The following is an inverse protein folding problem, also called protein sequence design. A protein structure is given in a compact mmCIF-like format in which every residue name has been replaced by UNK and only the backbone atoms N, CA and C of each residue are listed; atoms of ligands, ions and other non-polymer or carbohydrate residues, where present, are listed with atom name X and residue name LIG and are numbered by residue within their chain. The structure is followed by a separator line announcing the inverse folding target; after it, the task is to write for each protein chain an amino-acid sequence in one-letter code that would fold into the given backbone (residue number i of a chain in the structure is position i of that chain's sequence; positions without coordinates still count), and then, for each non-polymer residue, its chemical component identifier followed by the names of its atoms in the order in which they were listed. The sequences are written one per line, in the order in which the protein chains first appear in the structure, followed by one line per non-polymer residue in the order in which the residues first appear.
data_IF_350716437129
#
_entry.id   IF_350716437129
#
_cell.length_a   1.000
_cell.length_b   1.000
_cell.length_c   1.000
_cell.angle_alpha   90.00
_cell.angle_beta   90.00
_cell.angle_gamma   90.00
#
_symmetry.space_group_name_H-M   'P 1'
#
loop_
_entity.id
_entity.type
_entity.pdbx_description
1 polymer ?
#
# COMPACT_ATOMS: atom_id res chain seq x y z
N UNK A 1 36.29 -9.52 -21.05
CA UNK A 1 35.43 -8.68 -20.55
C UNK A 1 35.79 -7.57 -19.28
N UNK A 2 35.26 -6.61 -19.58
CA UNK A 2 35.74 -5.36 -18.47
C UNK A 2 34.67 -6.11 -17.63
N UNK A 3 35.59 -5.91 -16.01
CA UNK A 3 34.67 -6.76 -15.05
C UNK A 3 33.60 -4.81 -14.84
N UNK A 4 32.52 -5.13 -15.28
CA UNK A 4 31.57 -3.53 -14.32
C UNK A 4 31.60 -3.49 -12.89
N UNK A 5 32.17 -2.74 -12.45
CA UNK A 5 32.63 -2.35 -11.03
C UNK A 5 31.23 -1.66 -10.35
N UNK A 6 30.31 -2.49 -9.99
CA UNK A 6 28.94 -2.00 -9.24
C UNK A 6 29.17 -1.25 -7.92
N UNK A 7 28.63 0.20 -7.71
CA UNK A 7 28.39 1.28 -6.69
C UNK A 7 27.78 -0.34 -5.57
N UNK A 8 29.11 0.26 -4.34
CA UNK A 8 28.61 -1.14 -3.12
C UNK A 8 27.45 -0.59 -2.42
N UNK A 9 26.65 0.54 -2.67
CA UNK A 9 25.38 0.94 -1.95
C UNK A 9 24.49 1.89 -2.75
N UNK A 10 23.40 2.83 -2.36
CA UNK A 10 22.84 3.38 -3.24
C UNK A 10 23.56 4.77 -4.06
N UNK A 11 22.75 4.91 -5.77
CA UNK A 11 23.91 5.68 -6.19
C UNK A 11 22.81 6.11 -7.38
N UNK A 12 23.41 6.91 -7.95
CA UNK A 12 22.29 7.81 -8.81
C UNK A 12 23.28 7.52 -10.73
N UNK A 13 23.19 8.45 -11.47
CA UNK A 13 23.79 7.79 -12.84
C UNK A 13 25.14 8.93 -12.67
N UNK A 14 24.94 9.98 -12.36
CA UNK A 14 26.61 10.60 -12.02
C UNK A 14 27.68 9.65 -10.88
N UNK A 15 26.76 8.86 -10.12
CA UNK A 15 27.75 8.17 -8.98
C UNK A 15 28.65 6.74 -10.04
N UNK A 16 27.10 6.61 -10.74
CA UNK A 16 27.90 5.43 -11.70
C UNK A 16 28.91 5.66 -12.65
N UNK A 17 28.74 7.01 -13.28
CA UNK A 17 29.39 7.47 -14.27
C UNK A 17 31.17 7.86 -13.78
N UNK A 18 31.11 7.88 -12.54
CA UNK A 18 32.40 8.40 -11.83
C UNK A 18 33.15 6.78 -11.90
N UNK A 19 32.46 5.41 -11.75
CA UNK A 19 33.00 4.18 -12.34
C UNK A 19 33.43 4.14 -12.98
N UNK A 20 33.21 5.08 -14.69
CA UNK A 20 33.33 4.40 -15.52
C UNK A 20 32.17 3.77 -16.48
N UNK A 21 31.00 3.51 -15.72
CA UNK A 21 29.54 2.73 -16.21
C UNK A 21 28.61 4.15 -16.80
N UNK A 22 28.14 3.68 -17.69
CA UNK A 22 27.19 4.69 -18.76
C UNK A 22 25.57 4.35 -18.47
N UNK A 23 24.65 5.16 -18.75
CA UNK A 23 23.43 5.01 -18.79
C UNK A 23 22.83 3.65 -19.15
N UNK A 24 23.31 3.31 -20.09
CA UNK A 24 23.36 2.13 -20.98
C UNK A 24 23.26 0.82 -19.70
N UNK A 25 24.90 0.89 -19.25
CA UNK A 25 25.24 -0.16 -18.81
C UNK A 25 24.68 -0.50 -17.36
N UNK A 26 23.94 1.21 -16.75
CA UNK A 26 23.31 0.62 -15.47
C UNK A 26 21.41 -0.16 -15.74
N UNK A 27 21.17 0.01 -16.91
CA UNK A 27 20.07 -0.43 -17.65
C UNK A 27 19.99 -1.57 -17.36
N UNK A 28 21.16 -2.42 -18.78
CA UNK A 28 21.36 -3.74 -18.76
C UNK A 28 21.52 -4.43 -17.43
N UNK A 29 22.47 -3.77 -16.24
CA UNK A 29 22.25 -4.05 -15.38
C UNK A 29 21.21 -4.76 -14.34
N UNK A 30 20.05 -3.79 -14.56
CA UNK A 30 18.91 -3.57 -14.33
C UNK A 30 18.02 -4.81 -14.50
N UNK A 31 17.87 -5.39 -16.06
CA UNK A 31 17.71 -6.18 -16.61
C UNK A 31 18.04 -7.34 -16.80
N UNK A 32 19.70 -7.98 -16.07
CA UNK A 32 20.38 -8.74 -15.42
C UNK A 32 20.15 -8.94 -14.03
N UNK A 33 19.19 -8.38 -13.61
CA UNK A 33 18.72 -8.85 -12.13
C UNK A 33 19.60 -8.05 -11.16
N UNK A 34 21.07 -7.37 -11.42
CA UNK A 34 22.27 -7.29 -10.70
C UNK A 34 21.74 -6.21 -9.75
N UNK A 35 21.42 -5.23 -10.60
CA UNK A 35 20.81 -3.70 -10.08
C UNK A 35 19.12 -3.42 -9.45
N UNK A 36 19.02 -2.96 -8.74
CA UNK A 36 17.61 -2.39 -8.79
C UNK A 36 17.12 -0.99 -8.74
N UNK A 37 16.31 -0.41 -9.77
CA UNK A 37 15.88 1.09 -9.25
C UNK A 37 14.86 1.10 -7.57
N UNK A 38 15.39 1.95 -6.93
CA UNK A 38 14.59 2.19 -6.04
C UNK A 38 13.38 3.48 -6.25
N UNK A 39 14.04 4.54 -6.88
CA UNK A 39 13.21 5.21 -7.21
C UNK A 39 13.49 6.07 -8.55
N UNK A 40 12.71 6.98 -9.02
CA UNK A 40 13.20 7.54 -10.13
C UNK A 40 14.77 8.29 -10.25
N UNK A 41 15.40 7.77 -10.38
CA UNK A 41 17.07 8.50 -11.14
C UNK A 41 17.71 7.40 -9.45
N UNK A 42 17.27 6.70 -8.99
CA UNK A 42 18.18 6.38 -7.30
C UNK A 42 18.19 4.29 -7.75
N UNK A 43 19.24 4.01 -7.66
CA UNK A 43 19.58 2.87 -7.96
C UNK A 43 20.28 1.56 -7.00
N UNK A 44 20.18 0.67 -6.59
CA UNK A 44 20.77 -0.22 -5.41
C UNK A 44 21.13 -1.13 -6.10
N UNK A 45 22.64 -1.69 -5.69
CA UNK A 45 22.59 -3.77 -6.11
C UNK A 45 21.50 -4.05 -5.70
N UNK A 46 21.59 -5.07 -6.56
CA UNK A 46 19.72 -6.31 -6.32
C UNK A 46 19.95 -6.96 -4.81
N UNK A 47 21.43 -7.38 -3.93
CA UNK A 47 21.83 -7.71 -3.09
C UNK A 47 21.64 -6.96 -2.09
N UNK A 48 21.64 -5.57 -1.91
CA UNK A 48 21.26 -4.51 -0.94
C UNK A 48 20.19 -4.80 -0.34
N UNK A 49 19.94 -5.07 0.90
CA UNK A 49 18.95 -5.12 1.57
C UNK A 49 17.85 -4.39 1.73
N UNK A 50 16.47 -4.12 1.61
CA UNK A 50 15.17 -2.98 1.49
C UNK A 50 15.05 -2.77 2.67
N UNK A 51 15.49 -1.52 3.20
CA UNK A 51 15.55 -1.01 4.36
C UNK A 51 14.86 0.33 4.24
N UNK A 52 14.10 0.84 5.14
CA UNK A 52 14.20 2.34 5.11
C UNK A 52 15.24 3.51 5.38
N UNK A 53 16.43 2.63 5.66
CA UNK A 53 17.24 3.35 5.55
C UNK A 53 18.10 3.35 4.12
N UNK A 54 18.15 1.88 3.62
CA UNK A 54 18.41 2.16 1.86
C UNK A 54 17.87 2.87 1.07
N UNK A 55 16.42 2.87 1.44
CA UNK A 55 15.67 3.38 0.72
C UNK A 55 15.64 5.21 0.57
N UNK A 56 15.86 5.89 1.67
CA UNK A 56 16.17 7.37 2.41
C UNK A 56 17.30 7.37 1.87
N UNK A 57 18.33 6.56 1.74
CA UNK A 57 19.82 6.87 0.92
C UNK A 57 19.67 6.94 -0.36
N UNK A 58 19.07 6.19 -0.90
CA UNK A 58 19.10 6.63 -2.60
C UNK A 58 18.36 7.44 -2.96
N UNK A 59 17.44 7.80 -2.03
CA UNK A 59 16.41 9.08 -2.31
C UNK A 59 17.38 10.27 -1.96
N UNK A 60 18.20 10.19 -0.62
CA UNK A 60 19.34 11.49 -0.93
C UNK A 60 20.16 11.29 -2.17
N UNK A 61 20.56 10.56 -3.16
CA UNK A 61 21.35 10.85 -3.84
C UNK A 61 20.63 11.71 -5.00
N UNK A 62 19.29 11.68 -4.93
CA UNK A 62 18.18 12.25 -6.27
C UNK A 62 17.56 14.09 -5.69
N UNK A 63 17.31 13.67 -4.08
CA UNK A 63 17.19 15.09 -3.49
C UNK A 63 18.15 16.36 -3.17
N UNK A 64 17.51 17.35 -2.82
CA UNK A 64 18.04 18.91 -2.23
C UNK A 64 18.38 18.19 -0.88
N UNK A 65 19.03 18.58 0.11
CA UNK A 65 19.03 18.29 1.36
C UNK A 65 18.30 19.58 2.14
N UNK A 66 17.80 20.20 1.76
CA UNK A 66 16.64 21.12 2.25
C UNK A 66 14.96 20.67 1.91
N UNK A 67 15.04 20.41 1.23
CA UNK A 67 13.58 19.69 1.09
C UNK A 67 13.23 18.44 1.32
N UNK A 68 12.08 18.60 2.05
CA UNK A 68 11.49 17.47 2.70
C UNK A 68 10.48 16.34 1.90
N UNK A 69 10.88 15.40 1.87
CA UNK A 69 10.20 14.23 1.15
C UNK A 69 8.98 14.05 1.67
N UNK A 70 7.61 14.02 0.25
CA UNK A 70 6.24 14.16 1.16
C UNK A 70 5.60 12.75 0.33
N UNK A 71 4.53 12.17 0.33
CA UNK A 71 3.26 11.34 -0.09
C UNK A 71 3.90 10.12 -0.48
N UNK A 72 3.53 9.71 -1.99
CA UNK A 72 4.37 8.67 -2.54
C UNK A 72 5.54 8.73 -2.43
N UNK A 73 6.54 9.22 -1.97
CA UNK A 73 8.12 9.13 -2.20
C UNK A 73 8.29 8.82 -0.63
N UNK A 74 7.70 9.87 0.65
CA UNK A 74 7.88 9.71 1.58
C UNK A 74 7.11 7.65 2.19
N UNK A 75 6.00 7.33 1.46
CA UNK A 75 5.49 6.40 1.39
C UNK A 75 6.35 5.22 1.35
N UNK A 76 7.09 4.90 -0.06
CA UNK A 76 8.25 4.31 -0.04
C UNK A 76 9.03 4.12 0.96
N UNK A 77 10.25 5.20 1.18
CA UNK A 77 10.80 5.49 2.76
C UNK A 77 10.50 4.85 3.65
N UNK A 78 9.06 4.67 4.20
CA UNK A 78 8.07 4.35 5.02
C UNK A 78 7.49 2.73 5.31
N UNK A 79 8.18 2.13 3.81
CA UNK A 79 8.04 0.57 3.54
C UNK A 79 7.05 0.50 2.67
N UNK A 80 6.00 1.39 2.32
CA UNK A 80 5.18 1.63 1.65
C UNK A 80 4.97 1.73 0.11
N UNK A 81 4.53 0.45 -0.91
CA UNK A 81 4.52 1.25 -2.10
C UNK A 81 2.42 1.82 -2.37
N UNK A 82 2.70 2.87 -2.92
CA UNK A 82 1.61 4.03 -2.75
C UNK A 82 1.11 4.20 -4.50
N UNK A 83 2.17 3.00 -5.43
CA UNK A 83 1.88 3.27 -6.70
C UNK A 83 0.89 2.93 -7.54
N UNK A 84 -0.08 2.79 -8.32
CA UNK A 84 -1.11 1.77 -8.75
C UNK A 84 -0.20 1.02 -9.88
N UNK A 85 -0.72 -0.13 -10.11
CA UNK A 85 -0.17 -0.98 -11.14
C UNK A 85 0.05 -0.81 -12.08
N UNK A 86 -0.67 0.51 -13.24
CA UNK A 86 0.13 1.02 -14.16
C UNK A 86 0.77 1.94 -13.74
N UNK A 87 0.93 2.21 -12.28
CA UNK A 87 2.45 3.42 -12.56
C UNK A 87 3.98 2.33 -12.23
N UNK A 88 4.12 1.24 -11.87
CA UNK A 88 4.98 0.27 -11.53
C UNK A 88 5.90 0.37 -12.59
N UNK A 89 5.47 0.43 -13.55
CA UNK A 89 6.35 0.67 -15.32
C UNK A 89 6.72 1.66 -15.25
N UNK A 90 6.40 3.15 -15.16
CA UNK A 90 6.07 4.35 -14.72
C UNK A 90 7.85 5.34 -14.04
N UNK A 91 8.43 5.82 -15.03
CA UNK A 91 9.20 6.71 -14.20
C UNK A 91 8.66 8.28 -13.28
N UNK A 92 8.20 7.66 -12.58
CA UNK A 92 7.21 8.56 -11.29
C UNK A 92 8.17 9.32 -10.71
N UNK A 93 7.96 10.83 -10.66
CA UNK A 93 8.41 11.85 -10.46
C UNK A 93 8.17 11.85 -8.67
N UNK A 94 9.29 12.22 -8.21
CA UNK A 94 9.85 12.17 -6.52
C UNK A 94 8.70 13.48 -6.51
N UNK A 95 8.15 13.24 -5.18
CA UNK A 95 7.05 13.95 -4.51
C UNK A 95 8.49 15.02 -3.34
N UNK A 96 8.66 15.90 -3.83
CA UNK A 96 9.19 16.53 -2.61
C UNK A 96 8.47 18.11 -2.03
N UNK A 97 8.95 18.80 -0.60
CA UNK A 97 8.47 19.93 -0.54
C UNK A 97 9.56 21.06 -0.04
N UNK A 98 10.06 22.14 -0.37
CA UNK A 98 10.65 23.25 0.36
C UNK A 98 10.25 23.22 1.59
N UNK A 99 11.20 23.45 2.65
CA UNK A 99 10.87 24.19 3.82
C UNK A 99 10.22 25.89 3.55
N UNK A 100 9.29 26.17 4.43
CA UNK A 100 9.08 28.12 4.21
C UNK A 100 10.29 28.34 4.32
N UNK A 101 10.21 29.65 3.14
CA UNK A 101 11.35 30.45 3.10
C UNK A 101 12.59 30.02 1.78
N UNK A 102 12.20 28.95 1.32
CA UNK A 102 12.99 28.02 0.37
C UNK A 102 12.49 27.85 -0.99
N UNK A 103 13.10 27.87 -2.34
CA UNK A 103 12.06 27.73 -3.65
C UNK A 103 11.82 26.40 -3.94
N UNK A 104 10.93 26.29 -4.26
CA UNK A 104 10.59 24.61 -4.94
C UNK A 104 11.54 24.39 -5.56
N UNK A 105 11.38 22.92 -5.71
CA UNK A 105 12.48 21.99 -6.96
C UNK A 105 11.89 22.52 -8.54
N UNK A 106 12.69 22.65 -8.84
CA UNK A 106 12.19 23.28 -10.74
C UNK A 106 13.43 22.29 -11.80
N UNK A 107 13.77 21.22 -10.66
CA UNK A 107 14.41 19.87 -11.70
C UNK A 107 13.31 19.42 -12.36
N UNK A 108 13.47 18.57 -12.96
CA UNK A 108 12.96 17.19 -13.62
C UNK A 108 13.08 16.45 -13.58
N UNK A 109 11.87 15.57 -13.08
CA UNK A 109 12.06 14.25 -12.02
C UNK A 109 11.00 14.78 -10.42
N UNK A 110 10.99 15.96 -10.06
CA UNK A 110 10.48 16.36 -8.91
C UNK A 110 9.83 16.93 -9.46
N UNK A 111 8.52 16.87 -8.00
CA UNK A 111 7.28 17.25 -7.64
C UNK A 111 7.11 18.42 -7.09
N UNK A 112 7.09 19.79 -6.83
CA UNK A 112 7.67 20.81 -5.84
C UNK A 112 6.51 20.81 -5.46
N UNK A 113 6.23 20.48 -3.99
CA UNK A 113 4.75 21.32 -3.57
C UNK A 113 5.02 22.27 -2.45
N UNK A 114 4.17 23.26 -1.98
CA UNK A 114 4.46 23.95 -0.55
C UNK A 114 3.28 23.35 -0.05
N UNK A 115 4.19 22.72 1.82
CA UNK A 115 3.12 22.74 2.81
C UNK A 115 3.30 23.59 3.92
N UNK A 116 2.64 23.31 4.25
CA UNK A 116 2.38 23.99 5.86
C UNK A 116 2.64 22.55 6.84
N UNK A 117 4.31 22.42 6.97
CA UNK A 117 4.25 21.71 7.85
C UNK A 117 5.16 22.10 9.52
N UNK A 118 4.77 21.35 10.55
CA UNK A 118 5.45 21.99 11.96
C UNK A 118 6.85 20.87 11.79
N UNK A 119 7.26 21.23 12.80
CA UNK A 119 8.51 20.22 13.60
C UNK A 119 8.28 18.93 13.66
N UNK A 120 6.80 18.29 14.19
CA UNK A 120 6.36 17.39 14.59
C UNK A 120 5.52 16.43 13.01
N UNK A 121 5.67 16.98 12.47
CA UNK A 121 4.94 16.38 10.79
C UNK A 121 5.90 15.96 10.35
N UNK A 122 7.34 16.16 10.19
CA UNK A 122 8.84 15.69 9.67
C UNK A 122 9.30 14.71 10.67
N UNK A 123 10.43 13.50 10.28
CA UNK A 123 11.39 12.99 10.80
C UNK A 123 12.29 13.10 9.69
N UNK A 124 13.77 12.05 10.46
CA UNK A 124 14.94 11.99 9.79
C UNK A 124 15.14 10.58 9.42
N UNK A 125 14.99 10.33 8.12
CA UNK A 125 15.44 8.67 8.11
C UNK A 125 16.98 9.03 7.48
N UNK A 126 17.86 8.83 8.04
CA UNK A 126 19.26 8.65 7.12
C UNK A 126 19.84 10.78 7.14
N UNK A 127 19.88 10.60 6.20
CA UNK A 127 20.35 12.00 5.42
C UNK A 127 19.10 13.05 4.84
N UNK A 128 17.99 12.22 5.04
CA UNK A 128 16.17 12.64 4.39
C UNK A 128 15.46 13.01 5.71
N UNK A 129 14.95 14.36 5.41
CA UNK A 129 13.89 14.83 5.89
C UNK A 129 12.61 14.30 5.29
N UNK A 130 11.57 13.73 5.99
CA UNK A 130 10.72 13.38 5.33
C UNK A 130 9.33 13.35 6.19
N UNK A 131 8.23 13.15 5.64
CA UNK A 131 6.78 13.14 6.51
C UNK A 131 6.78 12.26 7.58
N UNK A 132 6.29 11.91 8.69
CA UNK A 132 5.85 10.62 9.82
C UNK A 132 4.99 10.12 8.92
N UNK A 133 4.78 8.69 9.55
CA UNK A 133 4.24 7.63 8.84
C UNK A 133 2.58 8.36 8.84
N UNK A 134 2.24 8.76 10.20
CA UNK A 134 0.73 9.14 9.94
C UNK A 134 0.34 10.62 9.38
N UNK A 135 1.48 11.43 9.37
CA UNK A 135 1.55 12.43 8.10
C UNK A 135 1.34 12.07 6.99
N UNK A 136 2.06 11.17 6.52
CA UNK A 136 2.41 10.80 5.32
C UNK A 136 0.79 10.36 4.77
N UNK A 137 0.46 9.32 5.64
CA UNK A 137 -1.04 8.44 5.42
C UNK A 137 -1.96 9.23 5.05
N UNK A 138 -2.29 10.33 5.89
CA UNK A 138 -3.05 11.42 5.99
C UNK A 138 -2.69 12.05 4.65
N UNK A 139 -1.42 12.94 4.13
CA UNK A 139 -1.29 13.25 3.17
C UNK A 139 -1.90 12.77 1.57
N UNK A 140 -1.83 11.28 1.42
CA UNK A 140 -2.17 10.35 0.66
C UNK A 140 -3.72 10.27 0.66
N UNK A 141 -4.18 10.03 1.65
CA UNK A 141 -5.58 10.34 1.58
C UNK A 141 -6.03 11.41 1.07
N UNK A 142 -5.97 12.63 1.13
CA UNK A 142 -6.34 13.78 0.41
C UNK A 142 -6.36 13.63 -1.00
N UNK A 143 -5.01 13.07 -1.04
CA UNK A 143 -4.39 13.61 -2.80
C UNK A 143 -4.47 12.06 -3.59
N UNK A 144 -4.43 10.98 -3.09
CA UNK A 144 -4.61 9.72 -4.40
C UNK A 144 -6.58 9.77 -4.33
N UNK A 145 -6.10 8.95 -5.41
CA UNK A 145 -7.93 7.99 -5.46
C UNK A 145 -8.06 7.27 -4.35
N UNK A 146 -9.77 7.32 -3.94
CA UNK A 146 -10.31 7.05 -2.77
C UNK A 146 -9.94 5.65 -2.69
N UNK A 147 -9.68 4.61 -3.35
CA UNK A 147 -9.09 3.41 -3.19
C UNK A 147 -8.02 2.66 -2.87
N UNK A 148 -7.15 3.67 -3.63
CA UNK A 148 -5.50 3.75 -3.32
C UNK A 148 -5.45 4.42 -1.84
N UNK A 149 -6.00 5.45 -2.00
CA UNK A 149 -6.01 6.30 -0.12
C UNK A 149 -5.99 5.53 0.28
N UNK A 150 -7.04 4.51 0.74
CA UNK A 150 -7.31 3.88 1.79
C UNK A 150 -6.20 2.64 1.78
N UNK A 151 -6.35 2.13 0.93
CA UNK A 151 -4.72 0.83 0.69
C UNK A 151 -3.51 1.52 1.25
N UNK A 152 -3.09 2.61 0.90
CA UNK A 152 -2.03 3.38 1.05
C UNK A 152 -2.09 3.72 2.79
N UNK A 153 -2.81 3.85 3.16
CA UNK A 153 -3.35 4.27 4.33
C UNK A 153 -3.68 3.31 5.34
N UNK A 154 -4.14 1.88 5.01
CA UNK A 154 -3.71 0.42 5.80
C UNK A 154 -2.53 0.15 5.94
N UNK A 155 -2.10 -0.10 4.42
CA UNK A 155 -0.79 -0.60 4.69
C UNK A 155 0.25 0.86 5.07
N UNK A 156 0.44 1.80 5.53
CA UNK A 156 1.48 2.89 6.37
C UNK A 156 0.92 2.09 8.00
N UNK A 157 -0.57 1.92 8.49
CA UNK A 157 -1.15 1.88 9.90
C UNK A 157 -0.55 0.18 10.11
N UNK A 158 -0.78 -1.04 9.24
CA UNK A 158 0.21 -2.23 9.58
C UNK A 158 1.86 -2.19 9.64
N UNK A 159 2.37 -1.52 8.90
CA UNK A 159 4.13 -1.02 8.73
C UNK A 159 4.13 -0.19 9.95
N UNK A 160 3.36 0.62 10.33
CA UNK A 160 4.26 1.40 11.68
C UNK A 160 3.22 1.39 12.81
N UNK A 161 2.10 0.97 12.91
CA UNK A 161 1.59 0.41 14.04
C UNK A 161 0.24 1.56 14.28
N UNK A 162 -0.21 2.49 13.41
CA UNK A 162 -0.95 3.14 13.43
C UNK A 162 -2.61 2.62 13.73
N UNK A 163 -2.98 3.49 14.04
CA UNK A 163 -5.13 3.15 14.45
C UNK A 163 -5.50 4.62 14.02
N UNK A 164 -6.79 4.55 13.68
CA UNK A 164 -7.77 5.00 13.25
C UNK A 164 -7.49 6.20 14.41
N UNK A 165 -7.47 6.29 15.46
CA UNK A 165 -7.34 7.37 16.37
C UNK A 165 -6.33 8.15 15.97
N UNK A 166 -4.59 7.86 15.99
CA UNK A 166 -3.85 8.52 15.06
C UNK A 166 -4.10 9.70 14.05
N UNK A 167 -4.82 9.16 13.33
CA UNK A 167 -5.44 9.42 11.78
C UNK A 167 -6.17 10.80 12.13
N UNK A 168 -7.08 10.63 12.96
CA UNK A 168 -8.32 11.31 13.67
C UNK A 168 -7.66 12.73 14.24
N UNK A 169 -6.51 12.27 14.90
CA UNK A 169 -5.89 13.44 15.84
C UNK A 169 -5.26 14.32 15.00
N UNK A 170 -4.87 14.07 13.55
CA UNK A 170 -4.57 14.82 12.58
C UNK A 170 -5.73 15.72 11.73
N UNK A 171 -7.15 15.03 11.75
CA UNK A 171 -8.08 15.79 10.48
C UNK A 171 -8.00 17.12 11.15
N UNK A 172 -7.90 17.80 12.27
CA UNK A 172 -8.22 19.38 12.75
C UNK A 172 -6.86 20.15 11.45
N UNK A 173 -6.15 19.72 11.69
CA UNK A 173 -4.98 20.35 11.24
C UNK A 173 -5.10 20.21 9.06
N UNK A 174 -6.24 19.45 8.65
CA UNK A 174 -6.45 19.46 7.80
C UNK A 174 -7.57 19.91 7.13
N UNK A 175 -8.33 21.39 7.90
CA UNK A 175 -9.28 21.92 7.62
C UNK A 175 -8.98 22.51 5.85
N UNK A 176 -10.03 22.82 5.51
CA UNK A 176 -9.69 23.84 3.85
C UNK A 176 -8.86 23.22 2.83
N UNK A 177 -8.29 21.89 3.26
CA UNK A 177 -7.58 21.24 2.24
C UNK A 177 -8.41 20.08 0.95
N UNK A 178 -8.34 20.59 -0.39
CA UNK A 178 -8.47 19.46 -0.89
C UNK A 178 -8.41 18.27 -0.71
N UNK A 179 -9.56 17.21 -0.96
CA UNK A 179 -9.79 15.88 -0.42
C UNK A 179 -10.02 15.39 1.18
N UNK A 180 -9.96 16.59 1.81
CA UNK A 180 -10.10 16.44 3.63
C UNK A 180 -11.51 15.72 3.56
N UNK A 181 -12.62 15.88 2.85
CA UNK A 181 -13.97 14.99 2.93
C UNK A 181 -13.72 13.40 2.69
N UNK A 182 -12.77 13.23 1.82
CA UNK A 182 -12.88 11.99 1.99
C UNK A 182 -11.59 10.96 2.88
N UNK A 183 -10.71 12.12 3.21
CA UNK A 183 -10.01 11.53 4.59
C UNK A 183 -10.66 11.58 5.69
N UNK A 184 -11.66 12.04 6.44
CA UNK A 184 -12.50 11.96 6.92
C UNK A 184 -13.42 10.96 6.74
N UNK A 185 -13.68 10.32 5.78
CA UNK A 185 -14.35 9.49 5.10
C UNK A 185 -13.69 8.57 5.62
N UNK A 186 -12.24 7.90 5.40
CA UNK A 186 -11.46 6.89 5.16
C UNK A 186 -10.89 6.55 6.44
N UNK A 187 -10.22 7.91 7.22
CA UNK A 187 -9.43 7.43 8.11
C UNK A 187 -10.28 6.87 9.69
N UNK A 188 -11.71 7.00 9.97
CA UNK A 188 -11.62 5.89 10.69
C UNK A 188 -12.25 4.45 10.49
N UNK A 189 -11.65 4.09 9.48
CA UNK A 189 -11.70 2.96 8.77
C UNK A 189 -10.81 2.33 9.07
N UNK A 190 -9.67 2.63 8.80
CA UNK A 190 -8.24 2.34 8.57
C UNK A 190 -8.37 1.10 9.85
N UNK A 191 -7.54 -0.29 8.95
CA UNK A 191 -7.45 -1.77 10.08
C UNK A 191 -6.12 -1.51 9.45
N UNK A 192 -5.02 -1.77 10.54
CA UNK A 192 -3.68 -2.83 9.91
C UNK A 192 -3.88 -3.91 9.73
N UNK A 193 -4.99 -4.87 10.14
CA UNK A 193 -4.63 -5.96 9.38
C UNK A 193 -5.43 -6.43 8.25
N UNK A 194 -5.59 -5.10 7.08
CA UNK A 194 -5.95 -5.08 5.79
C UNK A 194 -4.93 -5.46 5.28
N UNK A 195 -4.13 -6.31 4.71
CA UNK A 195 -2.64 -6.93 4.29
C UNK A 195 -2.26 -5.93 2.57
N UNK A 196 -3.45 -6.18 1.96
CA UNK A 196 -3.61 -5.50 0.38
C UNK A 196 -4.11 -4.59 -0.12
N UNK A 197 -3.69 -4.05 -0.83
CA UNK A 197 -4.08 -2.85 -2.00
C UNK A 197 -5.93 -3.91 -2.13
N UNK A 198 -6.04 -4.74 -2.28
CA UNK A 198 -7.07 -5.28 -3.34
C UNK A 198 -8.55 -5.74 -2.13
N UNK A 199 -7.90 -6.43 -0.61
CA UNK A 199 -8.76 -6.18 0.09
C UNK A 199 -8.98 -4.96 0.75
N UNK A 200 -8.36 -4.02 0.53
CA UNK A 200 -9.02 -2.36 0.68
C UNK A 200 -10.01 -2.49 -0.15
N UNK A 201 -9.58 -2.35 -1.68
CA UNK A 201 -10.85 -2.16 -2.30
C UNK A 201 -12.07 -2.94 -1.79
N UNK A 202 -11.68 -4.47 -1.85
CA UNK A 202 -13.31 -5.16 -1.21
C UNK A 202 -13.91 -4.49 -0.02
N UNK A 203 -13.02 -4.23 0.84
CA UNK A 203 -13.86 -3.74 2.54
C UNK A 203 -14.42 -2.11 1.66
N UNK A 204 -13.70 -1.67 0.99
CA UNK A 204 -14.50 -0.27 0.38
C UNK A 204 -15.90 -1.11 -0.38
N UNK A 205 -15.65 -1.31 -1.22
CA UNK A 205 -16.61 -2.13 -1.54
C UNK A 205 -18.09 -2.52 -1.53
N UNK A 206 -17.75 -3.77 0.13
CA UNK A 206 -18.47 -3.80 1.22
C UNK A 206 -19.22 -2.64 1.78
N UNK A 207 -18.23 -1.64 2.44
CA UNK A 207 -18.85 -0.21 2.90
C UNK A 207 -19.81 0.63 2.03
N UNK A 208 -19.37 0.86 0.84
CA UNK A 208 -20.03 1.86 -0.03
C UNK A 208 -21.38 0.92 -0.78
N UNK A 209 -21.36 -0.58 -0.83
CA UNK A 209 -22.99 -1.14 -0.64
C UNK A 209 -23.82 -1.05 0.23
N UNK A 210 -23.41 -0.21 1.48
CA UNK A 210 -24.12 0.05 2.64
C UNK A 210 -24.29 -1.66 3.36
N UNK A 211 -23.73 -2.46 3.18
CA UNK A 211 -23.42 -3.53 3.86
C UNK A 211 -23.23 -3.61 5.38
N UNK A 212 -23.20 -4.50 5.70
CA UNK A 212 -22.15 -4.65 7.80
C UNK A 212 -20.84 -4.78 7.45
N UNK A 213 -20.13 -4.07 7.99
CA UNK A 213 -18.38 -4.09 7.94
C UNK A 213 -18.24 -5.89 8.61
N UNK A 214 -17.39 -6.56 7.36
CA UNK A 214 -16.95 -7.56 7.95
C UNK A 214 -15.21 -7.38 8.80
N UNK A 215 -15.30 -8.27 9.80
CA UNK A 215 -14.00 -8.55 10.61
C UNK A 215 -12.82 -9.02 9.37
N UNK A 216 -11.56 -7.99 9.45
CA UNK A 216 -10.94 -7.96 8.53
C UNK A 216 -10.06 -9.26 9.71
N UNK A 217 -9.25 -10.38 8.59
CA UNK A 217 -8.04 -11.26 8.92
C UNK A 217 -8.81 -12.00 10.27
N UNK A 218 -9.87 -12.44 10.32
CA UNK A 218 -10.17 -13.65 11.22
C UNK A 218 -9.61 -14.71 11.23
N UNK A 219 -9.46 -15.39 12.72
CA UNK A 219 -8.83 -17.26 12.46
C UNK A 219 -10.11 -17.92 12.84
N UNK A 220 -10.33 -18.89 12.29
CA UNK A 220 -11.16 -20.08 12.60
C UNK A 220 -10.26 -20.81 13.32
N UNK A 221 -10.56 -21.63 14.51
CA UNK A 221 -9.93 -22.32 15.18
C UNK A 221 -10.79 -23.66 15.46
N UNK A 222 -9.81 -24.61 15.20
CA UNK A 222 -9.82 -26.23 15.25
C UNK A 222 -9.57 -26.62 16.25
N UNK A 223 -9.60 -27.37 16.96
CA UNK A 223 -8.95 -28.09 18.52
C UNK A 223 -8.28 -27.20 19.23
N UNK A 224 -8.59 -25.83 18.88
CA UNK A 224 -8.20 -24.74 19.62
C UNK A 224 -7.27 -24.03 19.18
N UNK A 225 -6.74 -24.30 18.06
CA UNK A 225 -5.90 -24.19 16.80
C UNK A 225 -6.03 -22.82 16.06
N UNK A 226 -5.61 -22.10 15.43
CA UNK A 226 -5.69 -21.31 14.42
C UNK A 226 -5.54 -21.61 13.20
N UNK A 227 -6.44 -22.14 12.32
CA UNK A 227 -6.35 -23.23 11.30
C UNK A 227 -6.28 -22.43 10.09
N UNK A 228 -7.51 -22.10 10.16
CA UNK A 228 -7.94 -20.87 8.71
C UNK A 228 -8.03 -19.58 9.15
N UNK A 229 -7.37 -19.00 7.76
CA UNK A 229 -7.10 -17.47 8.41
C UNK A 229 -8.12 -17.15 7.10
N UNK A 230 -9.22 -15.93 7.05
CA UNK A 230 -10.48 -15.71 6.45
C UNK A 230 -9.73 -13.87 6.07
N UNK A 231 -9.82 -13.73 5.18
CA UNK A 231 -9.46 -12.16 4.73
C UNK A 231 -10.93 -11.30 5.46
N UNK A 232 -11.79 -11.65 5.04
CA UNK A 232 -13.03 -10.72 5.63
C UNK A 232 -13.90 -11.99 5.73
N UNK A 233 -14.79 -11.53 7.20
CA UNK A 233 -15.74 -12.41 7.73
C UNK A 233 -16.76 -11.86 7.98
N UNK A 234 -18.09 -12.79 8.56
CA UNK A 234 -19.20 -12.26 9.22
C UNK A 234 -19.53 -13.54 10.04
N UNK A 235 -18.80 -13.72 11.12
CA UNK A 235 -19.19 -15.02 11.88
C UNK A 235 -20.06 -15.21 12.63
N UNK A 236 -20.90 -14.82 12.72
CA UNK A 236 -22.07 -14.31 12.91
C UNK A 236 -23.11 -15.41 12.03
N UNK A 237 -23.09 -14.91 10.97
CA UNK A 237 -23.77 -15.62 9.74
C UNK A 237 -22.70 -16.73 8.90
N UNK A 238 -21.83 -17.08 9.50
CA UNK A 238 -20.63 -17.93 8.55
C UNK A 238 -20.33 -17.64 7.31
N UNK A 239 -20.50 -16.34 7.01
CA UNK A 239 -20.23 -16.04 5.46
C UNK A 239 -18.90 -15.07 5.47
N UNK A 240 -17.82 -15.52 4.47
CA UNK A 240 -16.26 -15.22 4.39
C UNK A 240 -16.31 -14.10 2.98
N UNK A 241 -15.49 -13.20 2.58
CA UNK A 241 -15.46 -12.89 1.65
C UNK A 241 -13.78 -12.87 1.21
N UNK A 242 -13.02 -13.97 0.88
CA UNK A 242 -11.70 -13.93 0.14
C UNK A 242 -10.96 -13.34 -1.20
N UNK A 243 -10.31 -12.50 -1.23
CA UNK A 243 -9.52 -11.84 -2.04
C UNK A 243 -8.43 -13.22 -2.95
N UNK A 244 -8.82 -13.20 -4.47
CA UNK A 244 -7.98 -14.35 -4.68
C UNK A 244 -7.07 -13.76 -5.27
N UNK A 245 -6.13 -13.15 -5.64
CA UNK A 245 -4.94 -11.92 -5.91
C UNK A 245 -4.41 -12.83 -7.09
N UNK A 246 -3.92 -13.96 -7.20
CA UNK A 246 -3.62 -15.00 -8.00
C UNK A 246 -3.81 -15.12 -9.37
N UNK A 247 -3.10 -14.85 -10.16
CA UNK A 247 -3.42 -15.84 -12.05
C UNK A 247 -2.78 -16.87 -11.36
N UNK A 248 -3.89 -17.82 -11.47
CA UNK A 248 -3.95 -19.59 -11.52
C UNK A 248 -2.73 -20.16 -11.81
N UNK A 249 -1.85 -19.74 -12.99
CA UNK A 249 -0.31 -19.78 -13.24
C UNK A 249 0.31 -19.76 -12.12
N UNK A 250 0.43 -19.02 -11.26
CA UNK A 250 1.36 -18.18 -10.54
C UNK A 250 1.28 -19.82 -8.87
N UNK A 251 0.76 -20.41 -8.96
CA UNK A 251 0.21 -21.27 -7.46
C UNK A 251 0.86 -22.42 -8.04
N UNK A 252 1.80 -23.07 -7.07
CA UNK A 252 1.95 -24.65 -7.19
C UNK A 252 0.91 -25.67 -7.16
N UNK A 253 0.49 -26.56 -7.65
CA UNK A 253 -0.48 -27.99 -7.40
C UNK A 253 -0.84 -27.88 -6.31
N UNK A 254 -0.06 -27.98 -5.11
CA UNK A 254 0.33 -28.16 -3.99
C UNK A 254 -0.70 -26.90 -3.14
N UNK A 255 -0.64 -25.69 -3.63
CA UNK A 255 -0.75 -24.28 -2.91
C UNK A 255 -2.56 -24.72 -3.45
N UNK A 256 -2.82 -24.84 -5.01
CA UNK A 256 -4.17 -24.96 -5.19
C UNK A 256 -5.13 -25.68 -4.52
N UNK A 257 -4.28 -27.51 -4.66
CA UNK A 257 -4.87 -28.50 -3.49
C UNK A 257 -5.46 -27.98 -2.16
N UNK A 258 -4.31 -27.68 -1.60
CA UNK A 258 -4.26 -26.80 -0.30
C UNK A 258 -5.99 -25.58 -0.14
N UNK A 259 -6.06 -24.33 -0.54
CA UNK A 259 -6.69 -23.52 -1.13
C UNK A 259 -8.21 -24.17 -1.43
N UNK A 260 -8.28 -25.43 -2.65
CA UNK A 260 -9.52 -26.03 -2.56
C UNK A 260 -9.70 -27.03 -1.25
N UNK A 261 -9.12 -27.25 -0.34
CA UNK A 261 -9.55 -28.04 0.81
C UNK A 261 -9.79 -27.29 2.05
N UNK A 262 -9.48 -26.75 1.96
CA UNK A 262 -9.77 -25.20 3.32
C UNK A 262 -10.85 -24.46 2.84
N UNK A 263 -11.61 -24.34 1.32
CA UNK A 263 -12.50 -23.54 1.08
C UNK A 263 -13.71 -25.18 1.17
N UNK A 264 -13.22 -26.18 0.62
CA UNK A 264 -14.31 -27.41 0.64
C UNK A 264 -14.73 -27.54 2.37
N UNK A 265 -13.39 -27.21 3.43
CA UNK A 265 -13.80 -27.70 4.71
C UNK A 265 -14.68 -26.29 5.22
N UNK A 266 -14.08 -25.22 5.04
CA UNK A 266 -15.53 -24.17 5.08
C UNK A 266 -16.51 -24.10 4.77
N UNK A 267 -16.90 -24.82 3.82
CA UNK A 267 -18.33 -24.85 3.56
C UNK A 267 -18.90 -25.85 4.27
N UNK A 268 -18.43 -27.25 3.93
CA UNK A 268 -18.59 -28.79 4.87
C UNK A 268 -19.02 -28.07 6.50
N UNK A 269 -18.68 -27.35 7.17
CA UNK A 269 -18.66 -26.16 7.95
C UNK A 269 -19.75 -25.39 8.40
N UNK A 270 -20.44 -24.98 7.05
CA UNK A 270 -21.91 -24.10 7.46
C UNK A 270 -21.30 -22.70 6.70
N UNK A 271 -19.74 -22.42 6.16
CA UNK A 271 -19.59 -21.61 5.49
C UNK A 271 -20.16 -20.69 4.25
N UNK A 272 -21.08 -20.04 3.78
CA UNK A 272 -20.81 -19.49 2.53
C UNK A 272 -19.68 -19.04 2.35
N UNK A 273 -18.39 -19.43 0.78
CA UNK A 273 -17.07 -18.48 0.38
C UNK A 273 -17.46 -17.94 -1.00
N UNK A 274 -17.77 -16.57 -0.54
CA UNK A 274 -17.58 -15.79 -1.57
C UNK A 274 -15.93 -15.31 -2.23
N UNK A 275 -15.83 -15.90 -3.21
CA UNK A 275 -14.55 -15.64 -3.82
C UNK A 275 -14.40 -14.07 -4.73
N UNK A 276 -13.37 -13.27 -4.60
CA UNK A 276 -13.11 -12.03 -5.59
C UNK A 276 -12.36 -11.93 -6.27
N UNK A 277 -12.41 -11.98 -7.27
CA UNK A 277 -11.03 -11.51 -8.13
C UNK A 277 -11.30 -10.43 -8.68
N UNK A 278 -9.32 -10.40 -9.61
CA UNK A 278 -9.15 -8.69 -9.84
C UNK A 278 -10.03 -8.29 -10.96
N UNK A 279 -10.96 -9.27 -11.80
CA UNK A 279 -11.64 -9.25 -12.68
C UNK A 279 -12.88 -8.47 -11.82
N UNK A 280 -13.61 -8.52 -10.93
CA UNK A 280 -14.62 -8.46 -10.02
C UNK A 280 -15.08 -7.16 -9.79
N UNK A 281 -14.53 -6.46 -10.35
CA UNK A 281 -14.27 -4.90 -9.83
C UNK A 281 -15.18 -3.73 -11.24
N UNK A 282 -15.58 -4.60 -12.21
CA UNK A 282 -16.66 -3.72 -12.99
C UNK A 282 -18.13 -3.75 -12.86
N UNK A 283 -18.33 -3.07 -13.13
CA UNK A 283 -20.13 -2.75 -12.66
C UNK A 283 -21.29 -4.09 -12.37
N UNK A 284 -21.26 -5.02 -13.41
CA UNK A 284 -21.63 -5.78 -13.23
C UNK A 284 -21.46 -6.89 -12.74
N UNK A 285 -19.96 -7.16 -12.26
CA UNK A 285 -19.59 -8.28 -11.41
C UNK A 285 -19.59 -7.62 -9.95
N UNK A 286 -19.20 -6.34 -9.79
CA UNK A 286 -18.93 -5.87 -8.57
C UNK A 286 -20.56 -6.54 -7.93
N UNK A 287 -21.66 -6.23 -8.59
CA UNK A 287 -23.16 -5.93 -7.95
C UNK A 287 -23.41 -7.71 -8.26
N UNK A 288 -22.80 -8.40 -8.80
CA UNK A 288 -22.92 -10.05 -8.45
C UNK A 288 -22.72 -10.03 -7.24
N UNK A 289 -21.57 -10.47 -7.23
CA UNK A 289 -20.96 -10.64 -5.56
C UNK A 289 -21.29 -9.89 -4.45
N UNK A 290 -21.10 -8.60 -4.67
CA UNK A 290 -22.21 -7.69 -3.62
C UNK A 290 -23.56 -8.05 -2.99
N UNK A 291 -24.49 -8.80 -4.45
CA UNK A 291 -25.61 -9.23 -4.04
C UNK A 291 -25.92 -10.71 -3.23
N UNK A 292 -24.63 -11.39 -3.74
CA UNK A 292 -24.03 -12.38 -3.18
C UNK A 292 -23.82 -12.49 -1.61
N UNK A 293 -23.35 -11.42 -0.99
CA UNK A 293 -22.71 -10.91 0.15
C UNK A 293 -24.08 -10.26 0.65
N UNK A 294 -25.00 -9.97 0.70
CA UNK A 294 -26.02 -9.56 0.58
C UNK A 294 -27.27 -10.55 1.51
N UNK A 295 -27.42 -11.70 0.44
CA UNK A 295 -28.09 -12.66 0.12
C UNK A 295 -27.63 -13.57 1.32
N UNK A 296 -26.40 -14.17 1.26
CA UNK A 296 -25.81 -14.90 2.74
C UNK A 296 -25.58 -13.88 3.92
N UNK A 297 -26.12 -12.58 4.11
CA UNK A 297 -26.37 -12.29 5.67
C UNK A 297 -27.89 -11.94 5.91
N UNK A 298 -28.80 -12.26 4.80
CA UNK A 298 -30.13 -11.98 5.31
C UNK A 298 -30.61 -13.04 6.25
N UNK A 299 -30.49 -14.34 6.22
CA UNK A 299 -31.11 -15.21 7.55
C UNK A 299 -30.84 -15.03 8.87
N UNK A 300 -28.84 -14.18 9.11
CA UNK A 300 -28.77 -13.82 10.27
C UNK A 300 -29.23 -11.94 10.61
N UNK A 301 -29.80 -11.56 9.52
CA UNK A 301 -30.25 -10.15 9.86
C UNK A 301 -31.78 -10.61 10.32
N UNK A 302 -32.90 -11.40 9.64
CA UNK A 302 -33.95 -11.93 9.82
C UNK A 302 -34.53 -12.19 11.38
N UNK A 303 -33.71 -13.21 11.86
CA UNK A 303 -33.27 -13.84 13.46
C UNK A 303 -33.26 -12.65 14.50
N UNK A 304 -32.87 -11.16 14.35
CA UNK A 304 -32.78 -10.21 15.32
C UNK A 304 -34.44 -9.92 15.22
N UNK A 305 -35.28 -10.55 15.60
CA UNK A 305 -36.87 -10.42 15.81
C UNK A 305 -36.43 -9.68 17.67
N UNK A 306 -36.60 -8.60 18.37
CA UNK A 306 -36.74 -7.86 19.25
C UNK A 306 -38.36 -8.60 19.64
#
# INVERSE_FOLDING_TARGET
MTVLTIPPGPFNLADAAELGLSADDVYRLIDDGLVRRIVRGAFVPASTPDTPQTRAAAVARVVTAHHVVIDRTAAIIHGVNALTYAELDLDVDLETCALRGHTRSRRTGLEGHTRDLTPTDIMRVGRVTVTTPVRTACDLGCNLHRRDAFAAMCALAREHGLVAADLAQMLPRYRGRRGVRQLKELAPLVDPRIESAREAWTFLAIRDAGLPLPEPQLWIEIDEMPTYRLDFAYEHARVCVEYDGVDAHDLTADQRRHDMERRQWLRDHGWTVIVVRRGDFTADRLDAWLREVRTALKPAMTNRRW
#
